data_IF_660926323516
#
_entry.id   IF_660926323516
#
_cell.length_a   1.000
_cell.length_b   1.000
_cell.length_c   1.000
_cell.angle_alpha   90.00
_cell.angle_beta   90.00
_cell.angle_gamma   90.00
#
_symmetry.space_group_name_H-M   'P 1'
#
loop_
_entity.id
_entity.type
_entity.pdbx_description
1 polymer ?
#
# COMPACT_ATOMS: atom_id res chain seq x y z
N UNK A 1 19.26 13.87 18.93
CA UNK A 1 19.09 13.54 20.28
C UNK A 1 19.01 13.10 20.32
N UNK A 2 18.63 13.81 19.84
CA UNK A 2 18.59 13.12 20.43
C UNK A 2 18.19 12.65 20.20
N UNK A 3 18.32 12.98 20.12
CA UNK A 3 17.74 12.09 20.45
C UNK A 3 17.13 12.21 20.71
N UNK A 4 17.35 13.05 19.91
CA UNK A 4 16.77 12.34 20.46
C UNK A 4 16.19 12.66 20.76
N UNK A 5 15.70 12.92 20.15
CA UNK A 5 15.42 12.29 20.84
C UNK A 5 15.24 12.00 20.54
N UNK A 6 15.21 12.78 20.38
CA UNK A 6 14.94 12.32 20.76
C UNK A 6 14.32 11.90 20.87
N UNK A 7 13.78 12.08 20.38
CA UNK A 7 13.85 11.45 21.06
C UNK A 7 13.18 11.30 21.50
N UNK A 8 13.39 11.94 20.67
CA UNK A 8 12.81 10.85 21.28
C UNK A 8 12.27 10.43 21.02
N UNK A 9 12.53 10.84 20.80
CA UNK A 9 12.81 10.02 21.07
C UNK A 9 12.22 9.31 21.18
N UNK A 10 12.14 9.07 20.70
CA UNK A 10 12.39 8.41 21.04
C UNK A 10 12.05 7.31 20.73
N UNK A 11 11.95 7.23 21.24
CA UNK A 11 11.21 6.88 21.56
C UNK A 11 10.48 6.37 21.36
N UNK A 12 10.48 5.90 20.92
CA UNK A 12 9.29 5.30 20.79
C UNK A 12 8.93 4.99 20.20
N UNK A 13 9.17 4.36 19.33
CA UNK A 13 9.11 4.20 18.15
C UNK A 13 9.17 3.16 17.45
N UNK A 14 9.54 1.81 18.40
CA UNK A 14 9.44 0.89 17.79
C UNK A 14 8.92 0.05 17.15
N UNK A 15 7.55 0.08 17.52
CA UNK A 15 6.14 -0.21 16.93
C UNK A 15 5.88 0.15 15.31
N UNK A 16 6.50 0.98 14.90
CA UNK A 16 6.81 1.58 13.73
C UNK A 16 7.72 1.19 12.81
N UNK A 17 8.55 0.20 13.17
CA UNK A 17 9.37 -0.65 12.56
C UNK A 17 8.74 -1.35 11.37
N UNK A 18 7.90 -1.71 11.14
CA UNK A 18 6.86 -2.47 9.88
C UNK A 18 8.11 -2.13 9.10
N UNK A 19 8.27 -3.25 8.11
CA UNK A 19 8.57 -3.28 7.21
C UNK A 19 7.79 -2.89 5.74
N UNK A 20 8.26 -2.17 4.95
CA UNK A 20 7.36 -1.69 3.68
C UNK A 20 7.72 -2.25 3.06
N UNK A 21 5.87 -3.01 2.39
CA UNK A 21 5.81 -4.28 1.43
C UNK A 21 5.59 -3.54 0.00
N UNK A 22 4.94 -2.30 -0.27
CA UNK A 22 4.94 -1.54 -1.18
C UNK A 22 4.94 0.12 -1.84
N UNK A 23 4.82 0.81 -2.31
CA UNK A 23 4.39 2.46 -2.49
C UNK A 23 3.83 2.43 -3.73
N UNK A 24 2.88 2.91 -3.71
CA UNK A 24 2.22 3.42 -4.77
C UNK A 24 1.91 4.66 -5.26
N UNK A 25 1.54 4.94 -6.27
CA UNK A 25 1.17 6.56 -6.86
C UNK A 25 -0.09 6.21 -7.76
N UNK A 26 -0.33 7.48 -7.49
CA UNK A 26 -1.65 7.68 -8.10
C UNK A 26 -1.64 8.12 -9.69
N UNK A 27 -2.11 7.76 -10.55
CA UNK A 27 -2.13 7.93 -12.16
C UNK A 27 -3.76 8.04 -12.84
N UNK A 28 -3.60 8.01 -13.56
CA UNK A 28 -5.35 8.36 -14.55
C UNK A 28 -4.69 8.17 -16.07
N UNK A 29 -5.40 7.33 -16.59
CA UNK A 29 -5.46 6.60 -17.66
C UNK A 29 -6.35 7.86 -18.45
N UNK A 30 -5.33 7.38 -20.21
CA UNK A 30 -5.88 8.31 -20.91
C UNK A 30 -7.85 8.55 -21.16
N UNK A 31 -8.43 7.51 -20.25
CA UNK A 31 -9.91 7.35 -21.31
C UNK A 31 -10.19 8.35 -19.50
N UNK A 32 -9.56 8.32 -18.27
CA UNK A 32 -9.99 9.16 -17.38
C UNK A 32 -10.22 8.48 -15.99
N UNK A 33 -9.71 7.21 -15.89
CA UNK A 33 -10.00 5.99 -15.14
C UNK A 33 -8.53 5.97 -14.56
N UNK A 34 -8.73 6.02 -12.63
CA UNK A 34 -7.73 6.09 -12.36
C UNK A 34 -6.96 4.88 -11.88
N UNK A 35 -5.99 4.57 -11.44
CA UNK A 35 -5.18 3.58 -11.15
C UNK A 35 -3.94 3.79 -10.14
N UNK A 36 -3.25 2.76 -10.21
CA UNK A 36 -1.97 3.01 -9.21
C UNK A 36 -0.66 2.01 -9.90
N UNK A 37 0.34 2.92 -9.94
CA UNK A 37 1.68 2.12 -10.56
C UNK A 37 2.87 2.24 -8.99
N UNK A 38 3.59 1.80 -9.07
CA UNK A 38 4.62 1.62 -8.23
C UNK A 38 5.42 0.47 -8.12
N UNK A 39 6.59 0.23 -7.07
CA UNK A 39 7.32 -0.72 -6.30
C UNK A 39 6.75 -1.55 -5.35
N UNK A 40 7.25 -2.77 -5.69
CA UNK A 40 7.25 -3.46 -4.31
C UNK A 40 8.95 -3.61 -3.69
N UNK A 41 8.81 -4.36 -2.38
CA UNK A 41 9.54 -4.11 -1.38
C UNK A 41 11.05 -4.95 -2.66
N UNK A 42 11.15 -5.09 -3.25
CA UNK A 42 12.21 -5.81 -4.13
C UNK A 42 12.62 -5.27 -5.35
N UNK A 43 11.56 -4.00 -5.50
CA UNK A 43 12.08 -2.85 -6.48
C UNK A 43 11.30 -3.54 -7.80
N UNK A 44 10.41 -4.21 -7.99
CA UNK A 44 9.46 -4.99 -8.53
C UNK A 44 8.44 -3.79 -9.17
N UNK A 45 8.37 -3.82 -10.27
CA UNK A 45 7.21 -2.64 -10.72
C UNK A 45 5.66 -3.73 -10.60
N UNK A 46 4.91 -2.63 -9.84
CA UNK A 46 3.43 -3.43 -9.57
C UNK A 46 2.77 -2.34 -10.40
N UNK A 47 1.44 -2.93 -10.70
CA UNK A 47 0.41 -2.08 -10.99
C UNK A 47 -0.96 -2.42 -10.29
N UNK A 48 -2.03 -1.34 -10.00
CA UNK A 48 -2.87 -1.86 -8.82
C UNK A 48 -4.44 -0.55 -9.41
N UNK A 49 -5.30 -1.99 -9.15
CA UNK A 49 -6.71 -1.32 -9.87
C UNK A 49 -7.69 -1.45 -8.55
N UNK A 50 -8.03 -0.24 -8.80
CA UNK A 50 -9.54 0.33 -7.69
C UNK A 50 -10.79 -1.45 -8.50
N UNK A 51 -10.93 -1.90 -7.05
CA UNK A 51 -12.10 -2.55 -7.85
C UNK A 51 -13.80 -2.47 -7.31
N UNK A 52 -14.55 -2.45 -8.71
CA UNK A 52 -15.95 -1.99 -8.67
C UNK A 52 -16.76 -3.58 -7.27
N UNK A 53 -16.86 -2.85 -5.99
CA UNK A 53 -17.10 -3.91 -4.82
C UNK A 53 -18.87 -4.08 -4.81
N UNK A 54 -19.42 -5.19 -5.07
CA UNK A 54 -21.25 -4.87 -4.99
C UNK A 54 -21.34 -5.36 -3.09
N UNK A 55 -20.25 -5.56 -2.73
CA UNK A 55 -20.57 -5.50 -1.30
C UNK A 55 -19.29 -5.36 -0.27
N UNK A 56 -19.67 -5.24 1.09
CA UNK A 56 -18.39 -4.94 1.69
C UNK A 56 -17.15 -6.17 1.87
N UNK A 57 -17.67 -7.14 1.82
CA UNK A 57 -16.85 -8.20 1.91
C UNK A 57 -15.68 -8.13 0.28
N UNK A 58 -16.06 -7.58 -0.33
CA UNK A 58 -14.67 -7.73 -1.32
C UNK A 58 -13.83 -6.75 -1.84
N UNK A 59 -12.79 -6.65 -2.05
CA UNK A 59 -11.27 -6.13 -1.59
C UNK A 59 -11.88 -4.70 -2.41
N UNK A 60 -11.15 -3.71 -2.31
CA UNK A 60 -11.28 -2.60 -2.86
C UNK A 60 -9.90 -2.32 -3.81
N UNK A 61 -8.70 -2.50 -3.72
CA UNK A 61 -7.96 -2.69 -4.52
C UNK A 61 -7.08 -3.53 -4.60
N UNK A 62 -6.90 -4.52 -6.39
CA UNK A 62 -6.10 -5.56 -6.47
C UNK A 62 -4.85 -4.68 -6.72
N UNK A 63 -3.68 -5.44 -6.58
CA UNK A 63 -2.51 -5.58 -7.25
C UNK A 63 -1.82 -6.57 -7.58
N UNK A 64 -1.38 -6.19 -8.85
CA UNK A 64 -0.59 -6.91 -10.33
C UNK A 64 0.79 -6.92 -10.26
N UNK A 65 1.50 -7.77 -11.07
CA UNK A 65 2.87 -7.19 -11.16
C UNK A 65 2.88 -7.09 -12.64
N UNK A 66 4.11 -6.28 -12.68
CA UNK A 66 4.38 -5.61 -14.42
C UNK A 66 5.09 -6.67 -14.73
N UNK A 67 5.41 -7.22 -16.15
CA UNK A 67 6.28 -7.42 -16.88
C UNK A 67 7.46 -6.70 -17.42
N UNK A 68 8.29 -7.36 -18.04
CA UNK A 68 9.66 -6.38 -18.66
C UNK A 68 9.09 -5.71 -19.69
N UNK A 69 8.26 -5.88 -20.44
CA UNK A 69 7.18 -5.26 -21.49
C UNK A 69 6.42 -4.39 -21.06
N UNK A 70 6.02 -4.35 -19.47
CA UNK A 70 5.11 -2.98 -19.13
C UNK A 70 4.03 -3.93 -18.77
N UNK A 71 3.48 -5.27 -19.08
CA UNK A 71 2.08 -5.32 -19.52
C UNK A 71 1.71 -6.38 -18.16
N UNK A 72 0.50 -6.08 -17.38
CA UNK A 72 -0.11 -6.50 -16.21
C UNK A 72 -0.15 -8.02 -16.69
N UNK A 73 0.54 -8.47 -15.59
CA UNK A 73 0.52 -10.27 -15.47
C UNK A 73 -0.53 -10.57 -14.93
N UNK A 74 -0.91 -11.80 -14.75
CA UNK A 74 -2.16 -12.22 -14.72
C UNK A 74 -2.21 -12.75 -13.18
N UNK A 75 -1.11 -12.88 -12.72
CA UNK A 75 -1.11 -12.93 -11.34
C UNK A 75 -1.00 -11.52 -10.05
N UNK A 76 -2.94 -11.69 -9.58
CA UNK A 76 -2.82 -10.93 -8.51
C UNK A 76 -1.97 -11.21 -7.29
N UNK A 77 -0.69 -10.51 -6.87
CA UNK A 77 0.15 -10.42 -6.10
C UNK A 77 -0.74 -9.99 -4.41
N UNK A 78 -0.97 -9.12 -4.46
CA UNK A 78 -1.72 -8.21 -3.49
C UNK A 78 -2.68 -7.61 -3.37
N UNK A 79 -3.89 -8.15 -2.20
CA UNK A 79 -5.35 -8.07 -2.58
C UNK A 79 -5.64 -7.26 -1.02
N UNK A 80 -6.24 -5.83 -1.19
CA UNK A 80 -6.68 -4.94 -0.16
C UNK A 80 -8.07 -4.55 0.11
N UNK A 81 -8.36 -4.45 1.58
CA UNK A 81 -10.14 -4.11 1.89
C UNK A 81 -10.01 -2.87 2.44
N UNK A 82 -11.00 -1.52 2.51
CA UNK A 82 -11.15 -0.51 3.25
C UNK A 82 -11.17 -1.10 4.44
N UNK A 83 -10.30 -0.44 5.55
CA UNK A 83 -10.24 -0.60 6.94
C UNK A 83 -10.48 0.86 7.33
N UNK A 84 -10.73 0.85 8.81
CA UNK A 84 -10.33 1.97 9.78
C UNK A 84 -9.72 1.38 10.97
N UNK A 85 -8.84 2.37 11.23
CA UNK A 85 -7.69 1.74 12.43
C UNK A 85 -8.24 2.28 13.73
N UNK A 86 -8.63 1.42 14.65
CA UNK A 86 -8.86 1.49 15.82
C UNK A 86 -8.47 3.00 16.61
N UNK A 87 -7.15 2.54 16.51
CA UNK A 87 -6.08 3.64 17.17
C UNK A 87 -5.91 5.09 16.78
N UNK A 88 -5.97 5.44 15.76
CA UNK A 88 -6.02 6.54 15.33
C UNK A 88 -7.44 7.15 14.42
N UNK A 89 -8.52 5.95 14.23
CA UNK A 89 -9.63 6.11 13.60
C UNK A 89 -9.82 6.62 12.09
N UNK A 90 -8.22 6.79 11.56
CA UNK A 90 -7.79 6.84 9.98
C UNK A 90 -8.37 5.87 9.34
N UNK A 91 -9.24 6.16 7.87
CA UNK A 91 -9.12 5.04 6.87
C UNK A 91 -8.17 4.76 6.49
N UNK A 92 -7.87 3.46 5.74
CA UNK A 92 -7.17 2.64 5.41
C UNK A 92 -7.54 1.71 4.82
N UNK A 93 -6.48 0.95 4.69
CA UNK A 93 -6.33 -0.36 3.74
C UNK A 93 -5.63 -1.58 4.86
N UNK A 94 -5.92 -2.69 4.49
CA UNK A 94 -5.71 -4.11 4.96
C UNK A 94 -5.71 -5.15 4.08
N UNK A 95 -4.33 -6.34 3.97
CA UNK A 95 -5.07 -7.16 3.16
C UNK A 95 -3.78 -8.31 3.18
N UNK A 96 -3.84 -8.75 2.32
CA UNK A 96 -2.95 -10.15 2.16
C UNK A 96 -2.07 -10.04 1.05
N UNK A 97 -0.43 -10.55 0.81
CA UNK A 97 -0.12 -11.35 -0.18
C UNK A 97 -0.54 -12.31 -0.84
N UNK A 98 -0.35 -13.01 -1.96
CA UNK A 98 -0.43 -13.79 -2.38
C UNK A 98 0.11 -15.31 -1.93
N UNK A 99 1.11 -15.17 -0.81
CA UNK A 99 1.64 -15.97 0.07
C UNK A 99 1.05 -15.76 1.66
N UNK A 100 -0.35 -15.07 1.71
CA UNK A 100 -1.35 -15.17 2.66
C UNK A 100 -0.10 -14.19 3.59
N UNK A 101 0.59 -13.32 3.27
CA UNK A 101 1.28 -12.83 4.53
C UNK A 101 0.40 -11.31 4.64
N UNK A 102 -0.24 -10.89 6.02
CA UNK A 102 -0.67 -10.00 6.43
C UNK A 102 -0.20 -8.47 6.26
N UNK A 103 -0.86 -7.54 5.63
CA UNK A 103 -0.25 -6.07 5.43
C UNK A 103 -1.59 -5.25 5.84
N UNK A 104 -0.84 -3.74 6.26
CA UNK A 104 -1.77 -2.94 6.20
C UNK A 104 -1.01 -1.60 5.42
N UNK A 105 -2.00 -0.74 5.06
CA UNK A 105 -1.64 -0.12 4.29
C UNK A 105 -2.25 1.58 4.12
N UNK A 106 -1.63 2.73 4.18
CA UNK A 106 -2.12 3.81 4.35
C UNK A 106 -1.86 5.25 3.55
N UNK A 107 -2.72 6.10 3.43
CA UNK A 107 -3.25 6.94 2.27
C UNK A 107 -2.07 8.15 2.17
N UNK A 108 -1.17 8.44 1.78
CA UNK A 108 -0.88 9.46 1.27
C UNK A 108 -1.84 10.85 0.98
N UNK A 109 -0.89 12.08 0.30
CA UNK A 109 -1.91 13.13 -0.36
C UNK A 109 -1.95 12.77 -1.83
N UNK A 110 -2.94 13.02 -2.59
CA UNK A 110 -3.59 11.78 -3.89
C UNK A 110 -3.04 13.53 -4.74
N UNK A 111 -3.53 15.00 -4.20
CA UNK A 111 -3.07 16.24 -5.30
C UNK A 111 -1.32 15.93 -5.27
N UNK A 112 -0.41 15.40 -5.00
CA UNK A 112 1.07 15.65 -4.75
C UNK A 112 2.03 14.83 -5.87
N UNK A 113 1.85 14.93 -7.26
CA UNK A 113 3.05 13.81 -7.77
C UNK A 113 3.77 13.47 -7.88
N UNK A 114 4.66 14.26 -6.83
CA UNK A 114 5.52 13.17 -6.12
C UNK A 114 6.09 12.93 -5.01
N UNK A 115 4.71 12.56 -4.36
CA UNK A 115 4.58 11.85 -2.60
C UNK A 115 3.77 10.62 -3.32
N UNK A 116 4.03 9.21 -2.63
CA UNK A 116 3.66 7.96 -2.80
C UNK A 116 2.08 8.20 -2.32
N UNK A 117 0.51 8.04 -3.16
CA UNK A 117 -0.35 8.08 -2.31
C UNK A 117 -0.57 6.89 -1.50
N UNK A 118 -0.14 5.64 -1.54
CA UNK A 118 -0.45 4.39 -1.07
C UNK A 118 1.01 3.86 -0.56
N UNK A 119 0.82 3.26 0.62
CA UNK A 119 2.25 2.88 1.24
C UNK A 119 2.02 1.83 1.99
N UNK A 120 2.24 0.24 2.12
CA UNK A 120 2.08 -0.49 2.60
C UNK A 120 3.09 -1.24 3.41
N UNK A 121 2.85 -2.15 4.56
CA UNK A 121 3.64 -2.41 5.01
C UNK A 121 3.20 -4.06 5.90
N UNK A 122 4.18 -4.47 6.04
CA UNK A 122 3.82 -6.27 6.40
C UNK A 122 3.46 -5.77 7.88
N UNK A 123 2.51 -6.45 8.23
CA UNK A 123 2.45 -6.57 9.66
C UNK A 123 2.91 -7.34 10.75
N UNK A 124 3.27 -8.51 10.06
CA UNK A 124 4.19 -9.72 10.63
C UNK A 124 5.78 -8.99 10.77
N UNK A 125 6.35 -8.98 11.86
CA UNK A 125 7.80 -8.99 11.83
C UNK A 125 8.48 -10.30 11.63
N UNK A 126 9.73 -10.34 10.99
CA UNK A 126 10.24 -11.60 11.04
C UNK A 126 11.77 -11.32 11.30
#
# INVERSE_FOLDING_TARGET
MKYVKSEQKETKKEKFDLKECFTLWSNTSKEGNKYLTGYDFNHNRIIGFYNRKANDKQPSIRIFGVDEEGKTTQEEIITLWDTTFKTSGKCGLSGYTNEKEGLIAFYGDENDPKKPYIKGYFTKEN
#
